data_IF_828273693527
#
_entry.id   IF_828273693527
#
_cell.length_a   1.000
_cell.length_b   1.000
_cell.length_c   1.000
_cell.angle_alpha   90.00
_cell.angle_beta   90.00
_cell.angle_gamma   90.00
#
_symmetry.space_group_name_H-M   'P 1'
#
loop_
_entity.id
_entity.type
_entity.pdbx_description
1 polymer ?
#
# COMPACT_ATOMS: atom_id res chain seq x y z
N UNK A 1 12.10 26.80 72.40
CA UNK A 1 11.56 25.51 71.35
C UNK A 1 11.07 25.80 70.36
N UNK A 2 12.20 25.85 69.10
CA UNK A 2 11.20 25.83 67.54
C UNK A 2 11.25 24.45 67.24
N UNK A 3 10.00 23.72 66.50
CA UNK A 3 10.03 22.26 66.42
C UNK A 3 10.32 22.32 64.74
N UNK A 4 11.34 22.35 63.82
CA UNK A 4 11.36 22.08 62.81
C UNK A 4 10.81 20.84 62.62
N UNK A 5 9.40 20.70 61.66
CA UNK A 5 8.81 19.83 61.04
C UNK A 5 9.88 19.36 59.39
N UNK A 6 10.94 18.54 59.35
CA UNK A 6 11.22 18.09 58.12
C UNK A 6 10.44 17.52 57.12
N UNK A 7 10.03 18.31 56.30
CA UNK A 7 9.42 17.20 55.30
C UNK A 7 9.94 16.81 53.90
N UNK A 8 9.69 15.82 54.54
CA UNK A 8 10.50 14.35 53.65
C UNK A 8 9.54 14.18 52.36
N UNK A 9 9.24 14.80 51.03
CA UNK A 9 9.02 15.11 50.13
C UNK A 9 9.40 13.12 49.26
N UNK A 10 9.03 12.21 49.57
CA UNK A 10 9.32 10.94 48.70
C UNK A 10 8.68 11.02 47.62
N UNK A 11 9.88 11.53 46.43
CA UNK A 11 9.58 11.68 45.10
C UNK A 11 9.66 9.98 44.53
N UNK A 12 8.40 9.37 44.47
CA UNK A 12 8.40 8.29 43.82
C UNK A 12 8.64 7.98 42.48
N UNK A 13 9.89 7.86 41.96
CA UNK A 13 10.16 7.74 40.39
C UNK A 13 9.48 6.37 40.41
N UNK A 14 8.33 6.61 39.26
CA UNK A 14 7.65 5.70 38.81
C UNK A 14 7.80 5.14 37.57
N UNK A 15 9.07 4.07 37.12
CA UNK A 15 9.57 3.78 36.48
C UNK A 15 8.48 3.50 35.33
N UNK A 16 8.56 3.80 34.64
CA UNK A 16 7.76 4.16 33.21
C UNK A 16 8.51 2.76 32.54
N UNK A 17 8.05 1.55 32.75
CA UNK A 17 8.00 0.00 31.69
C UNK A 17 8.04 0.70 30.20
N UNK A 18 8.70 1.44 29.25
CA UNK A 18 8.56 1.35 27.95
C UNK A 18 8.50 -0.47 27.59
N UNK A 19 6.72 -1.12 27.48
CA UNK A 19 7.22 -2.68 27.13
C UNK A 19 7.24 -2.14 25.62
N UNK A 20 8.49 -2.97 25.44
CA UNK A 20 9.07 -3.02 24.17
C UNK A 20 8.50 -3.77 23.38
N UNK A 21 7.68 -3.56 22.41
CA UNK A 21 6.91 -4.63 21.40
C UNK A 21 8.00 -5.58 20.53
N UNK A 22 6.74 -7.13 21.30
CA UNK A 22 7.76 -8.33 20.90
C UNK A 22 7.39 -8.49 19.94
N UNK A 23 8.55 -8.40 18.75
CA UNK A 23 8.59 -9.00 17.41
C UNK A 23 8.39 -10.17 17.15
N UNK A 24 7.57 -10.94 16.42
CA UNK A 24 7.28 -12.53 16.03
C UNK A 24 7.44 -12.39 14.62
N UNK A 25 8.92 -13.58 14.20
CA UNK A 25 9.09 -13.93 13.00
C UNK A 25 8.92 -15.60 12.79
N UNK A 26 7.94 -15.39 11.24
CA UNK A 26 7.93 -16.89 10.78
C UNK A 26 8.79 -17.78 10.66
N UNK A 27 8.50 -18.86 11.23
CA UNK A 27 9.79 -20.13 10.67
C UNK A 27 8.99 -21.02 10.21
N UNK A 28 8.08 -21.22 9.53
CA UNK A 28 7.21 -22.26 9.24
C UNK A 28 7.98 -23.87 9.48
N UNK A 29 7.64 -23.85 11.13
CA UNK A 29 8.36 -25.53 11.26
C UNK A 29 7.10 -26.43 11.78
N UNK A 30 5.37 -25.94 11.21
CA UNK A 30 4.61 -26.42 11.31
C UNK A 30 4.09 -27.27 10.14
N UNK A 31 3.54 -26.16 9.24
CA UNK A 31 2.98 -26.18 8.09
C UNK A 31 3.00 -24.63 7.74
N UNK A 32 2.12 -24.62 6.08
CA UNK A 32 2.59 -24.11 5.50
C UNK A 32 1.21 -22.56 5.41
N UNK A 33 0.30 -23.04 6.67
CA UNK A 33 -0.72 -21.91 7.17
C UNK A 33 -0.52 -20.74 7.95
N UNK A 34 -0.48 -19.91 7.67
CA UNK A 34 -0.30 -18.46 8.33
C UNK A 34 -0.40 -18.62 9.47
N UNK A 35 -2.10 -18.60 9.77
CA UNK A 35 -2.53 -18.73 10.83
C UNK A 35 -2.54 -20.11 11.95
N UNK A 36 -1.76 -21.04 11.41
CA UNK A 36 -0.84 -21.63 12.81
C UNK A 36 0.02 -21.01 13.75
N UNK A 37 -0.27 -20.91 14.84
CA UNK A 37 0.51 -20.42 15.88
C UNK A 37 1.74 -20.92 16.05
N UNK A 38 2.01 -22.40 15.49
CA UNK A 38 3.08 -23.22 15.83
C UNK A 38 4.78 -22.84 14.58
N UNK A 39 3.76 -21.65 13.54
CA UNK A 39 4.78 -21.48 12.34
C UNK A 39 5.53 -20.00 13.33
N UNK A 40 5.58 -19.28 14.01
CA UNK A 40 5.77 -18.32 14.95
C UNK A 40 6.44 -18.73 16.06
N UNK A 41 7.82 -17.96 15.85
CA UNK A 41 8.56 -17.76 17.19
C UNK A 41 8.06 -17.34 18.42
N UNK A 42 7.48 -16.80 18.46
CA UNK A 42 6.35 -15.72 19.59
C UNK A 42 4.72 -15.49 19.71
N UNK A 43 4.24 -16.99 18.75
CA UNK A 43 3.01 -16.26 18.91
C UNK A 43 2.44 -15.95 17.42
N UNK A 44 1.24 -15.76 17.27
CA UNK A 44 0.15 -15.52 15.96
C UNK A 44 0.83 -13.98 16.36
N UNK A 45 1.16 -13.00 15.43
CA UNK A 45 0.98 -11.55 14.84
C UNK A 45 -0.11 -11.10 15.46
N UNK A 46 0.11 -9.87 15.68
CA UNK A 46 -1.12 -9.14 16.13
C UNK A 46 -0.76 -7.78 16.25
N UNK A 47 -1.75 -6.65 15.96
CA UNK A 47 -1.90 -5.81 16.08
C UNK A 47 -1.90 -4.92 17.60
N UNK A 48 -1.47 -5.45 18.70
CA UNK A 48 -1.66 -4.88 19.85
C UNK A 48 -0.33 -4.97 20.75
N UNK A 49 0.58 -5.32 19.86
CA UNK A 49 2.38 -5.16 20.41
C UNK A 49 3.08 -6.52 19.96
N UNK A 50 2.56 -7.39 19.37
CA UNK A 50 2.98 -8.44 18.73
C UNK A 50 3.09 -8.17 17.25
N UNK A 51 3.64 -7.00 16.08
CA UNK A 51 4.29 -7.74 14.65
C UNK A 51 4.79 -8.72 14.74
N UNK A 52 4.14 -9.06 13.31
CA UNK A 52 4.90 -10.32 12.55
C UNK A 52 5.94 -9.87 11.36
N UNK A 53 6.51 -10.62 11.08
CA UNK A 53 8.24 -10.45 10.04
C UNK A 53 7.80 -12.25 9.40
N UNK A 54 7.13 -12.01 7.76
CA UNK A 54 7.54 -13.25 6.96
C UNK A 54 8.79 -13.09 6.28
N UNK A 55 10.05 -13.85 6.37
CA UNK A 55 11.65 -13.59 6.12
C UNK A 55 11.73 -14.05 4.68
N UNK A 56 12.49 -13.61 4.18
CA UNK A 56 12.84 -13.52 2.39
C UNK A 56 12.81 -15.51 1.94
N UNK A 57 12.30 -15.23 1.12
CA UNK A 57 12.04 -16.89 0.21
C UNK A 57 11.43 -17.60 1.15
N UNK A 58 10.35 -16.92 2.05
CA UNK A 58 9.64 -17.63 2.34
C UNK A 58 8.42 -17.80 1.68
N UNK A 59 7.38 -19.05 0.95
CA UNK A 59 6.26 -19.49 0.85
C UNK A 59 5.10 -19.55 1.79
N UNK A 60 4.13 -18.93 2.36
CA UNK A 60 3.13 -18.99 3.03
C UNK A 60 1.60 -19.23 2.14
N UNK A 61 1.25 -19.99 2.86
CA UNK A 61 -0.29 -20.22 2.41
C UNK A 61 -1.19 -19.79 3.36
N UNK A 62 -2.50 -19.18 2.91
CA UNK A 62 -3.77 -18.45 3.81
C UNK A 62 -5.29 -19.82 3.84
N UNK A 63 -4.67 -20.55 4.44
CA UNK A 63 -6.13 -21.24 4.38
C UNK A 63 -7.40 -20.73 4.52
N UNK A 64 -7.29 -19.94 5.83
CA UNK A 64 -8.80 -19.33 6.34
C UNK A 64 -8.52 -17.75 5.63
N UNK A 65 -9.86 -17.27 5.35
CA UNK A 65 -9.65 -16.34 4.77
C UNK A 65 -9.33 -14.29 5.18
N UNK A 66 -9.01 -14.47 6.24
CA UNK A 66 -8.53 -13.35 6.72
C UNK A 66 -7.54 -13.40 7.21
N UNK A 67 -6.65 -11.89 7.03
CA UNK A 67 -5.54 -11.12 7.77
C UNK A 67 -5.96 -10.12 9.04
N UNK A 68 -7.06 -10.02 9.43
CA UNK A 68 -7.81 -9.43 10.41
C UNK A 68 -6.98 -9.36 11.61
N UNK A 69 -6.69 -8.36 12.08
CA UNK A 69 -6.28 -7.80 13.00
C UNK A 69 -4.61 -8.12 13.47
N UNK A 70 -4.15 -8.35 12.59
CA UNK A 70 -2.82 -8.61 12.39
C UNK A 70 -1.75 -7.47 11.98
N UNK A 71 -0.57 -7.11 12.26
CA UNK A 71 0.49 -6.16 11.94
C UNK A 71 1.80 -7.38 11.41
N UNK A 72 1.62 -7.49 9.89
CA UNK A 72 2.85 -7.81 9.51
C UNK A 72 3.61 -7.95 7.89
N UNK A 73 5.05 -7.93 8.72
CA UNK A 73 5.80 -7.11 7.34
C UNK A 73 6.31 -8.71 6.59
N UNK A 74 6.19 -8.65 5.16
CA UNK A 74 6.43 -9.90 4.27
C UNK A 74 7.59 -9.35 3.30
N UNK A 75 8.92 -9.75 3.57
CA UNK A 75 9.93 -9.07 3.39
C UNK A 75 10.82 -10.01 2.05
N UNK A 76 11.81 -9.09 0.96
CA UNK A 76 12.84 -9.85 0.05
C UNK A 76 11.66 -10.36 -0.81
N UNK A 77 12.16 -12.20 -0.64
CA UNK A 77 11.07 -12.36 -1.92
C UNK A 77 10.00 -13.38 -1.18
N UNK A 78 9.85 -12.75 -0.42
CA UNK A 78 8.62 -13.79 0.65
C UNK A 78 7.66 -14.07 -0.65
N UNK A 79 5.91 -14.93 -0.72
CA UNK A 79 4.83 -15.41 -1.38
C UNK A 79 4.27 -15.58 -0.46
N UNK A 80 3.02 -14.87 -0.83
CA UNK A 80 1.17 -15.22 0.53
C UNK A 80 0.62 -15.62 -1.10
N UNK A 81 0.20 -16.84 -0.72
CA UNK A 81 -0.41 -17.75 -1.76
C UNK A 81 -1.66 -17.90 -1.37
N UNK A 82 -2.50 -17.93 -1.88
CA UNK A 82 -4.46 -18.64 -1.62
C UNK A 82 -5.20 -18.59 -2.72
N UNK A 83 -6.28 -19.65 -2.53
CA UNK A 83 -7.14 -19.41 -3.24
C UNK A 83 -8.11 -18.84 -2.54
N UNK A 84 -8.45 -19.04 -1.26
CA UNK A 84 -9.62 -18.01 -0.87
C UNK A 84 -9.35 -16.21 -1.02
N UNK A 85 -10.20 -15.89 -0.66
CA UNK A 85 -10.65 -14.14 -0.64
C UNK A 85 -9.78 -14.29 0.75
N UNK A 86 -9.12 -12.61 0.59
CA UNK A 86 -8.06 -12.04 1.51
C UNK A 86 -8.89 -10.84 2.22
N UNK A 87 -8.76 -10.57 3.20
CA UNK A 87 -10.05 -9.84 4.40
C UNK A 87 -8.62 -9.06 4.77
N UNK A 88 -8.58 -8.41 4.78
CA UNK A 88 -7.67 -7.01 5.22
C UNK A 88 -8.41 -6.37 6.92
N UNK A 89 -8.55 -6.19 7.26
CA UNK A 89 -9.55 -5.03 8.61
C UNK A 89 -8.85 -5.74 9.96
N UNK A 90 -8.68 -4.26 10.34
CA UNK A 90 -8.27 -4.05 11.72
C UNK A 90 -6.67 -4.30 11.45
N UNK A 91 -6.02 -4.14 10.53
CA UNK A 91 -4.50 -4.71 9.87
C UNK A 91 -4.08 -3.97 9.31
N UNK A 92 -2.55 -4.49 9.58
CA UNK A 92 -1.90 -3.78 8.45
C UNK A 92 -0.64 -4.41 7.82
N UNK A 93 -0.59 -4.46 6.79
CA UNK A 93 0.51 -5.34 5.27
C UNK A 93 1.33 -4.72 4.82
N UNK A 94 2.52 -4.81 4.98
CA UNK A 94 3.74 -4.42 3.88
C UNK A 94 4.17 -5.36 3.32
N UNK A 95 4.41 -5.50 2.24
CA UNK A 95 5.55 -6.51 0.99
C UNK A 95 6.02 -5.06 0.86
N UNK A 96 7.34 -5.96 0.81
CA UNK A 96 8.78 -5.19 0.74
C UNK A 96 9.95 -5.88 0.07
N UNK A 97 10.15 -5.13 -1.21
CA UNK A 97 11.07 -6.17 -1.83
C UNK A 97 10.93 -7.24 -3.39
N UNK A 98 10.87 -7.91 -3.26
CA UNK A 98 9.99 -8.74 -4.29
C UNK A 98 9.34 -9.65 -3.82
N UNK A 99 8.33 -9.40 -2.53
CA UNK A 99 7.56 -10.23 -2.20
C UNK A 99 5.96 -10.10 -3.32
N UNK A 100 5.51 -11.45 -2.74
CA UNK A 100 4.45 -11.72 -4.00
C UNK A 100 3.15 -11.90 -2.50
N UNK A 101 1.92 -11.65 -3.54
CA UNK A 101 0.53 -11.80 -3.15
C UNK A 101 -0.49 -12.19 -4.46
N UNK A 102 -0.61 -13.55 -3.94
CA UNK A 102 -1.93 -14.26 -4.96
C UNK A 102 -2.67 -14.51 -4.41
N UNK A 103 -4.74 -14.15 -4.31
CA UNK A 103 -5.02 -14.26 -4.36
C UNK A 103 -6.23 -14.65 -5.58
N UNK A 104 -6.91 -16.24 -5.37
CA UNK A 104 -7.41 -16.67 -6.89
C UNK A 104 -8.95 -15.99 -6.33
N UNK A 105 -9.55 -15.49 -5.58
CA UNK A 105 -11.04 -14.61 -5.56
C UNK A 105 -10.67 -13.36 -5.42
N UNK A 106 -10.65 -12.73 -4.08
CA UNK A 106 -10.99 -11.83 -3.72
C UNK A 106 -9.76 -10.75 -2.64
N UNK A 107 -9.19 -9.58 -3.28
CA UNK A 107 -8.58 -9.12 -2.19
C UNK A 107 -9.41 -7.77 -1.09
N UNK A 108 -9.51 -8.06 0.10
CA UNK A 108 -11.03 -7.23 0.14
C UNK A 108 -10.07 -6.28 1.62
N UNK A 109 -10.21 -4.71 1.31
CA UNK A 109 -9.66 -4.04 2.02
C UNK A 109 -10.41 -2.78 3.28
N UNK A 110 -10.22 -3.01 4.49
CA UNK A 110 -11.48 -2.63 4.80
C UNK A 110 -12.77 -3.41 5.15
N UNK A 111 -12.60 -4.45 5.32
CA UNK A 111 -13.55 -5.66 5.18
C UNK A 111 -13.71 -6.17 6.63
N UNK A 112 -14.46 -5.45 7.66
CA UNK A 112 -14.77 -5.63 9.19
C UNK A 112 -15.63 -5.12 9.46
N UNK A 113 -16.31 -4.36 10.51
CA UNK A 113 -17.05 -3.24 11.20
C UNK A 113 -16.98 -1.90 10.84
N UNK A 114 -17.26 -0.87 10.45
CA UNK A 114 -16.91 0.61 9.99
C UNK A 114 -15.82 1.04 10.99
N UNK A 115 -15.63 0.94 12.34
CA UNK A 115 -14.87 1.08 12.76
C UNK A 115 -13.09 0.50 12.36
N UNK A 116 -12.85 -0.79 12.06
CA UNK A 116 -11.81 -1.31 10.94
C UNK A 116 -11.22 -0.53 10.14
N UNK A 117 -10.09 -0.68 10.09
CA UNK A 117 -8.90 0.48 9.56
C UNK A 117 -8.26 -1.13 8.49
N UNK A 118 -8.39 -1.19 7.24
CA UNK A 118 -7.53 -2.17 7.06
C UNK A 118 -6.56 -1.37 6.36
N UNK A 119 -5.24 -1.84 5.94
CA UNK A 119 -4.01 -1.07 5.46
C UNK A 119 -3.14 -1.92 4.81
N UNK A 120 -3.19 -1.85 3.62
CA UNK A 120 -1.95 -2.52 2.77
C UNK A 120 -0.88 -1.46 1.70
N UNK A 121 0.07 -1.80 2.60
CA UNK A 121 1.19 -0.99 1.91
C UNK A 121 2.50 -1.98 0.87
N UNK A 122 2.12 -1.73 -0.29
CA UNK A 122 2.65 -2.26 -1.66
C UNK A 122 4.17 -2.00 -1.71
N UNK A 123 4.93 -1.78 -1.22
CA UNK A 123 6.42 -1.63 -1.38
C UNK A 123 7.31 -2.68 -1.86
N UNK A 124 6.77 -3.47 -2.52
CA UNK A 124 7.34 -4.95 -3.40
C UNK A 124 7.30 -4.29 -4.71
N UNK A 125 8.89 -4.58 -5.25
CA UNK A 125 8.98 -4.99 -7.19
C UNK A 125 8.28 -6.48 -7.64
N UNK A 126 7.63 -7.05 -6.71
CA UNK A 126 7.07 -8.48 -7.15
C UNK A 126 5.58 -7.69 -7.44
N UNK A 127 4.84 -8.83 -7.92
CA UNK A 127 3.32 -9.07 -8.27
C UNK A 127 2.27 -9.30 -6.47
N UNK A 128 1.40 -9.02 -7.15
CA UNK A 128 0.19 -8.41 -6.38
C UNK A 128 -1.03 -8.85 -7.17
N UNK A 129 -1.10 -9.84 -7.24
CA UNK A 129 -2.51 -10.56 -8.38
C UNK A 129 -3.79 -10.93 -7.39
N UNK A 130 -5.20 -10.52 -8.03
CA UNK A 130 -6.00 -10.94 -7.42
C UNK A 130 -7.66 -10.96 -8.68
N UNK A 131 -8.56 -11.80 -7.97
CA UNK A 131 -9.86 -11.78 -8.85
C UNK A 131 -10.30 -10.09 -8.94
N UNK A 132 -11.06 -9.99 -8.02
CA UNK A 132 -11.22 -8.81 -7.68
C UNK A 132 -10.57 -8.18 -6.15
N UNK A 133 -10.32 -7.07 -6.34
CA UNK A 133 -9.86 -5.95 -5.52
C UNK A 133 -10.70 -4.81 -5.25
N UNK A 134 -10.82 -4.76 -3.81
CA UNK A 134 -11.76 -3.62 -3.03
C UNK A 134 -11.12 -3.13 -1.94
N UNK A 135 -10.86 -1.80 -1.98
CA UNK A 135 -10.02 -1.07 -1.43
C UNK A 135 -11.55 -0.41 -0.32
N UNK A 136 -11.60 -0.04 0.93
CA UNK A 136 -12.93 0.02 1.73
C UNK A 136 -13.89 -0.63 1.37
N UNK A 137 -13.88 -1.51 1.61
CA UNK A 137 -15.67 -2.50 1.52
C UNK A 137 -16.44 -2.31 2.07
N UNK A 138 -15.94 -2.30 3.13
CA UNK A 138 -17.03 -2.51 4.72
C UNK A 138 -16.90 -1.63 5.94
N UNK A 139 -15.46 -0.80 5.81
CA UNK A 139 -14.59 0.00 6.63
C UNK A 139 -14.04 0.52 5.76
N UNK A 140 -13.30 1.39 6.58
CA UNK A 140 -12.10 1.91 6.03
C UNK A 140 -10.83 1.64 5.64
N UNK A 141 -10.39 1.28 4.43
CA UNK A 141 -9.51 0.80 3.19
C UNK A 141 -8.48 1.61 2.67
N UNK A 142 -7.04 1.45 2.64
CA UNK A 142 -5.90 2.46 2.41
C UNK A 142 -5.40 0.75 1.96
N UNK A 143 -4.61 1.38 0.01
CA UNK A 143 -3.12 0.52 -0.14
C UNK A 143 -2.59 1.47 -0.62
N UNK A 144 -1.49 1.58 -0.36
CA UNK A 144 -0.19 2.95 -0.78
C UNK A 144 0.85 1.32 -1.83
N UNK A 145 1.09 1.92 -2.90
CA UNK A 145 1.59 1.32 -3.94
C UNK A 145 2.87 1.89 -4.11
N UNK A 146 4.29 1.83 -4.29
CA UNK A 146 5.54 2.53 -4.72
C UNK A 146 6.26 1.73 -5.37
N UNK A 147 6.32 0.30 -5.79
CA UNK A 147 6.66 -0.47 -6.96
C UNK A 147 5.87 -1.59 -7.00
N UNK A 148 6.61 -2.65 -8.35
CA UNK A 148 6.04 -3.36 -8.74
C UNK A 148 4.44 -3.87 -9.54
N UNK A 149 3.86 -4.74 -9.42
CA UNK A 149 2.73 -4.90 -10.23
C UNK A 149 0.96 -5.17 -9.56
N UNK A 150 0.06 -4.40 -9.73
CA UNK A 150 -1.04 -4.50 -9.02
C UNK A 150 -1.86 -5.08 -9.81
N UNK A 151 -2.07 -6.66 -9.96
CA UNK A 151 -3.06 -7.01 -11.44
C UNK A 151 -4.20 -7.42 -10.82
N UNK A 152 -5.07 -6.97 -10.22
CA UNK A 152 -6.88 -7.26 -9.78
C UNK A 152 -7.49 -7.28 -11.06
N UNK A 153 -8.30 -8.14 -11.75
CA UNK A 153 -9.18 -8.73 -12.75
C UNK A 153 -9.94 -7.46 -12.62
N UNK A 154 -10.73 -6.98 -11.64
CA UNK A 154 -11.53 -5.66 -11.06
C UNK A 154 -11.27 -5.36 -9.91
N UNK A 155 -11.17 -3.91 -10.51
CA UNK A 155 -10.80 -2.99 -9.15
C UNK A 155 -11.76 -1.91 -9.18
N UNK A 156 -12.04 -1.95 -7.49
CA UNK A 156 -13.32 -1.05 -7.24
C UNK A 156 -12.55 0.16 -5.79
N UNK A 157 -12.54 1.08 -5.53
CA UNK A 157 -12.88 2.18 -4.08
C UNK A 157 -13.52 2.52 -4.12
N UNK A 158 -13.56 2.43 -2.74
CA UNK A 158 -15.04 2.59 -1.55
C UNK A 158 -16.04 1.65 -2.08
N UNK A 159 -17.28 1.62 -1.33
CA UNK A 159 -18.67 0.76 -1.61
C UNK A 159 -19.62 1.65 -0.81
N UNK A 160 -20.45 2.69 -1.20
CA UNK A 160 -21.65 3.44 -0.62
C UNK A 160 -20.77 4.55 0.31
N UNK A 161 -21.17 4.46 1.60
CA UNK A 161 -20.85 5.82 2.53
C UNK A 161 -19.35 4.80 2.45
N UNK A 162 -18.83 3.69 2.16
CA UNK A 162 -17.35 3.21 2.73
C UNK A 162 -16.16 3.90 1.98
N UNK A 163 -15.36 4.56 2.86
CA UNK A 163 -14.04 5.22 2.04
C UNK A 163 -12.81 4.00 1.95
N UNK A 164 -12.45 4.39 0.77
CA UNK A 164 -11.32 3.85 0.04
C UNK A 164 -10.19 4.71 -0.56
N UNK A 165 -9.08 4.82 0.12
CA UNK A 165 -7.81 5.27 -0.58
C UNK A 165 -7.12 4.25 -1.48
N UNK A 166 -6.85 4.70 -2.20
CA UNK A 166 -5.70 4.08 -3.33
C UNK A 166 -4.48 4.88 -3.56
N UNK A 167 -3.78 4.88 -3.34
CA UNK A 167 -2.21 6.46 -3.76
C UNK A 167 -1.05 5.31 -4.18
N UNK A 168 -0.51 5.51 -5.29
CA UNK A 168 -0.30 5.24 -6.38
C UNK A 168 1.20 6.27 -6.92
N UNK A 169 2.35 5.99 -6.35
CA UNK A 169 3.63 6.44 -6.45
C UNK A 169 4.53 5.77 -7.28
N UNK A 170 4.74 4.62 -7.23
CA UNK A 170 5.72 3.76 -8.58
C UNK A 170 4.94 2.43 -9.11
N UNK A 171 5.35 1.74 -10.00
CA UNK A 171 4.72 0.57 -10.04
C UNK A 171 3.49 0.46 -11.63
N UNK A 172 3.11 -0.24 -11.78
CA UNK A 172 1.92 -0.28 -12.91
C UNK A 172 1.17 -0.90 -12.07
N UNK A 173 -0.01 -0.74 -12.32
CA UNK A 173 -1.36 -1.01 -11.66
C UNK A 173 -2.87 -1.36 -13.23
N UNK A 174 -3.00 -2.67 -13.38
CA UNK A 174 -3.22 -3.48 -14.65
C UNK A 174 -4.83 -4.21 -14.15
N UNK A 175 -5.95 -3.33 -14.95
CA UNK A 175 -7.29 -3.75 -14.40
C UNK A 175 -7.85 -3.91 -15.55
N UNK A 176 -9.26 -4.88 -15.86
CA UNK A 176 -10.27 -5.21 -16.52
C UNK A 176 -11.28 -4.27 -16.30
N UNK A 177 -11.68 -3.67 -14.76
CA UNK A 177 -12.67 -2.69 -14.65
C UNK A 177 -12.19 -2.39 -13.34
N UNK A 178 -12.59 -0.84 -13.56
CA UNK A 178 -12.13 0.05 -12.36
C UNK A 178 -13.44 1.33 -12.33
N UNK A 179 -13.63 0.89 -11.03
CA UNK A 179 -14.22 2.44 -10.51
C UNK A 179 -14.31 2.59 -9.35
N UNK A 180 -14.75 3.86 -8.89
CA UNK A 180 -14.77 4.50 -7.72
C UNK A 180 -16.10 5.22 -7.74
N UNK A 181 -16.02 4.52 -5.80
CA UNK A 181 -17.76 4.49 -5.53
C UNK A 181 -17.70 5.73 -4.62
N UNK A 182 -16.53 5.75 -3.50
CA UNK A 182 -16.66 6.57 -2.61
C UNK A 182 -15.42 6.68 -2.06
N UNK A 183 -14.36 7.58 -2.55
CA UNK A 183 -12.93 7.25 -1.95
C UNK A 183 -12.15 8.28 -3.33
N UNK A 184 -10.79 7.75 -2.93
CA UNK A 184 -9.67 8.07 -3.93
C UNK A 184 -8.80 7.39 -4.66
N UNK A 185 -8.55 7.33 -5.67
CA UNK A 185 -7.60 7.06 -6.29
C UNK A 185 -6.57 8.28 -6.52
N UNK A 186 -5.31 8.39 -6.58
CA UNK A 186 -4.51 9.47 -6.35
C UNK A 186 -3.07 8.75 -6.73
N UNK A 187 -2.52 9.66 -7.94
CA UNK A 187 -0.98 10.11 -8.03
C UNK A 187 -0.48 10.82 -6.91
N UNK A 188 0.74 10.39 -6.20
CA UNK A 188 1.35 11.07 -5.28
C UNK A 188 2.33 11.97 -6.54
N UNK A 189 2.44 13.62 -5.63
CA UNK A 189 3.33 14.30 -6.34
C UNK A 189 4.73 13.39 -7.26
N UNK A 190 5.16 14.00 -8.22
CA UNK A 190 6.12 12.99 -8.47
C UNK A 190 6.24 11.61 -8.65
N UNK A 191 4.86 11.16 -8.84
CA UNK A 191 5.01 9.70 -8.78
C UNK A 191 5.44 9.15 -10.20
N UNK A 192 5.60 8.00 -10.56
CA UNK A 192 5.89 7.46 -11.56
C UNK A 192 4.82 5.63 -11.65
N UNK A 193 3.83 6.00 -11.04
CA UNK A 193 2.96 4.95 -11.25
C UNK A 193 2.43 5.23 -12.46
N UNK A 194 1.75 3.94 -12.90
CA UNK A 194 1.05 3.44 -14.66
C UNK A 194 -0.22 2.88 -13.89
N UNK A 195 -2.04 3.39 -14.01
CA UNK A 195 -2.99 2.84 -13.99
C UNK A 195 -3.44 2.16 -15.69
N UNK A 196 -3.02 1.03 -15.76
CA UNK A 196 -3.89 0.69 -17.18
C UNK A 196 -5.08 0.05 -16.95
N UNK A 197 -6.41 0.19 -17.54
CA UNK A 197 -7.41 -0.35 -17.14
C UNK A 197 -7.88 -1.09 -19.68
N UNK A 198 -7.54 -2.13 -19.10
CA UNK A 198 -8.05 -2.84 -20.27
C UNK A 198 -9.58 -3.57 -20.37
N UNK A 199 -10.31 -2.33 -21.20
CA UNK A 199 -11.45 -3.07 -21.28
C UNK A 199 -11.98 -3.85 -21.70
N UNK A 200 -12.24 -5.14 -21.64
CA UNK A 200 -13.08 -6.05 -21.89
C UNK A 200 -14.30 -5.79 -23.21
N UNK A 201 -14.83 -4.93 -24.06
CA UNK A 201 -15.56 -4.54 -24.46
C UNK A 201 -17.13 -3.93 -24.23
N UNK A 202 -16.76 -3.52 -23.61
CA UNK A 202 -17.86 -2.03 -23.04
C UNK A 202 -17.04 -0.94 -23.53
N UNK A 203 -17.97 0.41 -23.96
CA UNK A 203 -17.39 1.44 -24.21
C UNK A 203 -16.57 2.19 -22.22
N UNK A 204 -15.98 2.52 -22.12
CA UNK A 204 -15.31 3.22 -20.61
C UNK A 204 -16.05 3.96 -21.03
N UNK A 205 -16.49 4.40 -19.45
CA UNK A 205 -17.23 5.28 -19.55
C UNK A 205 -16.38 6.77 -18.24
N UNK A 206 -15.57 7.21 -19.23
CA UNK A 206 -15.02 8.49 -18.54
C UNK A 206 -15.45 9.77 -18.24
N UNK A 207 -16.49 9.95 -18.62
CA UNK A 207 -17.10 10.87 -17.74
C UNK A 207 -18.07 10.53 -16.52
N UNK A 208 -18.14 9.71 -16.51
CA UNK A 208 -18.03 8.65 -14.90
C UNK A 208 -16.71 8.83 -14.12
N UNK A 209 -16.09 9.09 -14.71
CA UNK A 209 -14.64 9.50 -13.48
C UNK A 209 -13.46 10.49 -13.24
N UNK A 210 -14.51 11.67 -14.28
CA UNK A 210 -13.69 12.86 -14.42
C UNK A 210 -14.35 13.93 -13.30
N UNK A 211 -15.94 12.76 -12.94
CA UNK A 211 -16.59 13.44 -11.25
C UNK A 211 -16.21 12.67 -9.99
N UNK A 212 -15.69 11.89 -9.94
CA UNK A 212 -15.66 10.76 -8.87
C UNK A 212 -14.33 10.34 -8.36
N UNK A 213 -13.71 11.66 -7.95
CA UNK A 213 -12.70 11.78 -6.49
C UNK A 213 -10.94 11.14 -7.50
N UNK A 214 -10.49 11.27 -8.62
CA UNK A 214 -9.30 11.26 -8.85
C UNK A 214 -8.57 12.46 -8.97
N UNK A 215 -8.14 12.88 -7.69
CA UNK A 215 -7.11 13.94 -7.75
C UNK A 215 -6.21 13.86 -8.78
N UNK A 216 -5.94 15.15 -9.84
CA UNK A 216 -4.70 15.07 -10.48
C UNK A 216 -4.00 15.98 -9.94
N UNK A 217 -2.58 15.80 -9.72
CA UNK A 217 -1.63 17.06 -9.41
C UNK A 217 -1.71 18.35 -11.03
N UNK A 218 -1.32 19.07 -11.15
CA UNK A 218 -1.09 20.11 -12.47
C UNK A 218 -0.01 19.33 -13.06
N UNK A 219 1.32 18.35 -13.39
CA UNK A 219 1.70 17.45 -13.87
C UNK A 219 1.59 16.27 -14.42
N UNK A 220 0.10 15.95 -14.50
CA UNK A 220 0.29 14.46 -14.37
C UNK A 220 -0.34 14.19 -15.87
N UNK A 221 -0.16 13.87 -17.00
CA UNK A 221 -0.80 14.03 -18.22
C UNK A 221 -0.97 12.71 -18.30
N UNK A 222 -1.87 12.66 -19.48
CA UNK A 222 -3.27 11.77 -19.13
C UNK A 222 -3.40 11.20 -20.72
N UNK A 223 -2.37 9.82 -21.52
CA UNK A 223 -2.87 9.77 -22.70
C UNK A 223 -4.16 8.72 -23.27
N UNK A 224 -5.07 8.87 -23.45
CA UNK A 224 -6.05 7.88 -24.04
C UNK A 224 -6.23 7.96 -25.00
N UNK A 225 -5.69 6.74 -25.67
CA UNK A 225 -5.66 6.58 -27.02
C UNK A 225 -7.30 5.28 -27.10
N UNK A 226 -8.12 5.59 -28.02
CA UNK A 226 -8.96 4.65 -28.46
C UNK A 226 -8.83 3.18 -28.30
N UNK A 227 -9.34 2.43 -27.47
CA UNK A 227 -9.12 0.81 -27.52
C UNK A 227 -8.55 0.54 -26.70
N UNK A 228 -7.55 1.11 -26.15
CA UNK A 228 -6.40 0.68 -25.11
C UNK A 228 -5.64 1.60 -24.46
N UNK A 229 -5.38 1.98 -23.03
CA UNK A 229 -4.33 2.79 -22.88
C UNK A 229 -5.42 3.95 -22.29
N UNK A 230 -4.88 4.34 -20.93
CA UNK A 230 -4.37 5.05 -20.29
C UNK A 230 -3.08 5.21 -19.79
N UNK A 231 -2.31 6.03 -20.32
CA UNK A 231 -1.12 6.11 -19.58
C UNK A 231 -1.17 7.52 -18.64
N UNK A 232 -1.37 7.37 -17.41
CA UNK A 232 -0.45 7.84 -16.92
C UNK A 232 0.82 8.92 -16.68
N UNK A 233 1.40 9.45 -17.39
CA UNK A 233 2.55 9.41 -17.46
C UNK A 233 2.80 10.69 -16.44
N UNK A 234 3.61 10.98 -15.32
CA UNK A 234 3.72 11.85 -14.65
C UNK A 234 5.07 13.03 -15.85
N UNK A 235 4.93 14.23 -16.00
CA UNK A 235 5.77 14.92 -16.59
C UNK A 235 6.85 15.17 -15.66
N UNK A 236 7.83 15.57 -15.98
CA UNK A 236 9.42 15.74 -15.41
C UNK A 236 8.74 17.05 -14.60
N UNK A 237 8.93 17.19 -12.83
CA UNK A 237 8.88 18.24 -12.38
C UNK A 237 9.23 19.57 -12.90
N UNK A 238 8.25 20.48 -12.49
CA UNK A 238 8.55 22.09 -13.17
C UNK A 238 10.13 22.38 -13.18
N UNK A 239 10.81 21.59 -11.61
CA UNK A 239 11.65 22.38 -11.18
C UNK A 239 12.83 21.29 -12.30
N UNK A 240 12.70 20.06 -13.08
CA UNK A 240 14.16 19.43 -13.69
C UNK A 240 13.75 19.72 -14.96
N UNK A 241 12.63 20.97 -15.42
CA UNK A 241 12.45 21.19 -16.53
C UNK A 241 13.48 22.29 -16.59
N UNK A 242 13.39 23.04 -15.46
CA UNK A 242 13.73 24.96 -15.50
C UNK A 242 15.64 24.24 -15.10
N UNK A 243 15.72 23.46 -14.43
CA UNK A 243 17.64 23.00 -14.44
C UNK A 243 17.62 22.61 -15.29
N UNK A 244 17.24 21.75 -16.29
CA UNK A 244 17.47 21.51 -17.77
C UNK A 244 17.89 22.32 -18.67
N UNK A 245 16.92 23.39 -18.52
CA UNK A 245 16.93 24.65 -19.70
C UNK A 245 18.82 25.70 -19.41
N UNK A 246 18.48 25.57 -17.40
CA UNK A 246 19.46 26.40 -17.45
C UNK A 246 21.21 25.73 -17.53
N UNK A 247 21.15 24.02 -17.69
CA UNK A 247 22.29 23.44 -17.83
C UNK A 247 22.42 23.51 -18.91
N UNK A 248 21.66 23.58 -19.95
CA UNK A 248 21.31 23.98 -21.75
C UNK A 248 22.59 25.12 -21.72
N UNK A 249 21.70 26.42 -21.16
CA UNK A 249 21.82 27.58 -21.11
C UNK A 249 23.86 27.95 -20.55
N UNK A 250 24.07 27.00 -19.89
CA UNK A 250 25.61 27.43 -19.22
C UNK A 250 26.26 26.40 -20.35
N UNK A 251 26.06 25.23 -20.81
CA UNK A 251 26.70 24.49 -22.10
C UNK A 251 26.61 25.59 -23.03
N UNK A 252 25.87 26.45 -23.92
CA UNK A 252 25.98 26.79 -24.64
C UNK A 252 26.83 28.44 -24.43
N UNK A 253 26.86 29.41 -23.48
CA UNK A 253 28.00 30.21 -22.96
C UNK A 253 29.16 29.60 -22.93
N UNK A 254 29.33 28.49 -22.25
CA UNK A 254 30.47 28.12 -22.29
C UNK A 254 31.17 27.56 -24.01
N UNK A 255 30.15 27.10 -24.42
CA UNK A 255 30.75 27.04 -26.09
C UNK A 255 31.08 28.38 -26.91
N UNK A 256 30.05 29.26 -26.55
CA UNK A 256 30.77 30.46 -27.22
C UNK A 256 32.20 30.98 -26.98
N UNK A 257 32.47 31.20 -25.77
CA UNK A 257 33.99 32.07 -24.53
C UNK A 257 34.62 31.03 -26.16
N UNK A 258 34.86 29.69 -25.80
CA UNK A 258 35.72 28.52 -26.33
C UNK A 258 36.19 28.66 -27.97
N UNK A 259 34.76 29.39 -28.56
CA UNK A 259 34.88 29.64 -30.29
C UNK A 259 35.00 31.10 -30.96
N UNK A 260 35.95 32.02 -29.93
CA UNK A 260 35.90 33.90 -30.11
C UNK A 260 36.93 33.90 -29.46
#
# INVERSE_FOLDING_TARGET
>A
MKYRKTLTAGLCLAALQIASAQVTTWTGLVDTDFNTAGNWDNGLPDNAGNPGIVPTGTVTTLLATSLNGTTVTWSGDSHLNTTAAVRIANSTHTFQGSSNLTTGIALQIGRGTVADVGTLNWDSAGTLSSGVMTVGRDATGTLSQSAGVVAPSSLAIGRGTIVGTYTLSGGNVTTGTFGIVNGTFNFTAGSTGLLTVTNAGSPFDFASLLGTGILKDAADSWIITSNTLAVGVPEPSTYALSLGILALGFVMIRRRVISG
#
